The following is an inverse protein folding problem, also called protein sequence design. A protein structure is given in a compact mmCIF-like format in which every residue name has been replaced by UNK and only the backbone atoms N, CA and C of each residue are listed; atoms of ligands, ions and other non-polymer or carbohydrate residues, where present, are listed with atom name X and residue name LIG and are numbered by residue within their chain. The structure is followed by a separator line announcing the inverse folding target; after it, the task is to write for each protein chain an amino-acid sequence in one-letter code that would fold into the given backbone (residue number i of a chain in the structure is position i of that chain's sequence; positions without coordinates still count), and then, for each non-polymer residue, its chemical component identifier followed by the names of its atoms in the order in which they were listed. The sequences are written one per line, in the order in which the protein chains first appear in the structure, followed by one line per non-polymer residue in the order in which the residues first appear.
data_IF_982221922487
#
_entry.id   IF_982221922487
#
_cell.length_a   1.000
_cell.length_b   1.000
_cell.length_c   1.000
_cell.angle_alpha   90.00
_cell.angle_beta   90.00
_cell.angle_gamma   90.00
#
_symmetry.space_group_name_H-M   'P 1'
#
loop_
_entity.id
_entity.type
_entity.pdbx_description
1 polymer ?
#
# COMPACT_ATOMS: atom_id res chain seq x y z
N UNK A 1 25.40 4.32 20.24
CA UNK A 1 24.96 4.13 18.58
C UNK A 1 25.63 4.16 17.96
N UNK A 2 25.52 3.26 16.61
CA UNK A 2 26.71 3.49 15.62
C UNK A 2 25.71 3.89 14.27
N UNK A 3 25.80 5.00 13.93
CA UNK A 3 25.22 5.28 12.57
C UNK A 3 26.07 5.32 10.59
N UNK A 4 26.12 4.62 9.95
CA UNK A 4 26.92 4.54 8.91
C UNK A 4 25.68 5.58 8.20
N UNK A 5 26.33 6.07 6.55
CA UNK A 5 25.74 7.02 5.85
C UNK A 5 26.70 6.55 5.05
N UNK A 6 25.65 5.69 3.72
CA UNK A 6 26.35 5.50 2.32
C UNK A 6 25.45 6.42 0.85
N UNK A 7 26.54 6.89 0.63
CA UNK A 7 26.51 7.64 -0.58
C UNK A 7 27.09 6.73 -2.05
N UNK A 8 25.95 6.92 -2.96
CA UNK A 8 26.31 6.34 -4.37
C UNK A 8 28.07 6.19 -4.70
N UNK A 9 28.28 7.47 -4.77
CA UNK A 9 29.97 8.39 -4.86
C UNK A 9 30.39 9.44 -3.64
N UNK A 10 31.48 9.49 -3.53
CA UNK A 10 31.67 10.74 -2.81
C UNK A 10 31.09 11.82 -3.10
N UNK A 11 30.72 12.83 -2.43
CA UNK A 11 29.93 14.18 -2.53
C UNK A 11 30.48 15.40 -1.84
N UNK A 12 30.11 16.24 -2.09
CA UNK A 12 30.67 17.48 -1.67
C UNK A 12 29.43 18.22 -0.77
N UNK A 13 28.33 16.96 -0.56
CA UNK A 13 27.09 16.81 0.70
C UNK A 13 27.65 17.43 1.96
N UNK A 14 27.05 18.51 3.04
CA UNK A 14 27.30 18.32 4.18
C UNK A 14 26.21 18.03 5.14
N UNK A 15 26.11 16.42 4.80
CA UNK A 15 25.15 15.65 5.22
C UNK A 15 24.96 15.83 6.85
N UNK A 16 25.79 16.77 7.60
CA UNK A 16 26.05 16.88 8.96
C UNK A 16 24.94 17.97 9.13
N UNK A 17 24.64 19.30 8.04
CA UNK A 17 24.22 20.06 8.00
C UNK A 17 22.62 19.56 7.71
N UNK A 18 22.75 18.58 6.64
CA UNK A 18 21.31 18.39 6.38
C UNK A 18 20.79 17.56 7.25
N UNK A 19 21.08 17.09 8.24
CA UNK A 19 20.56 16.75 9.72
C UNK A 19 20.73 17.29 10.67
N UNK A 20 20.77 18.49 10.92
CA UNK A 20 20.59 19.38 12.38
C UNK A 20 21.59 19.17 12.77
N UNK A 21 22.91 18.63 12.58
CA UNK A 21 23.90 18.10 13.55
C UNK A 21 22.76 16.99 14.77
N UNK A 22 22.01 16.70 14.72
CA UNK A 22 21.40 15.80 15.94
C UNK A 22 21.92 14.45 16.05
N UNK A 23 22.93 13.79 15.04
CA UNK A 23 23.83 12.52 15.33
C UNK A 23 25.17 12.82 14.56
N UNK A 24 25.94 12.16 14.95
CA UNK A 24 27.19 11.67 14.30
C UNK A 24 27.10 9.98 13.33
N UNK A 25 27.71 10.24 11.81
CA UNK A 25 28.03 9.09 11.30
C UNK A 25 29.10 9.27 10.89
N UNK A 26 29.44 7.66 10.32
CA UNK A 26 30.68 7.45 9.78
C UNK A 26 29.90 7.51 7.88
N UNK A 27 30.76 8.12 7.30
CA UNK A 27 30.55 8.18 5.86
C UNK A 27 31.44 7.04 4.98
N UNK A 28 30.12 6.67 4.13
CA UNK A 28 30.98 6.04 3.06
C UNK A 28 30.08 6.01 1.91
N UNK A 29 30.81 5.27 0.91
CA UNK A 29 30.56 5.68 -1.13
C UNK A 29 30.83 4.53 -1.58
N UNK A 30 29.88 3.84 -2.47
CA UNK A 30 29.55 2.72 -3.14
C UNK A 30 31.02 2.34 -4.01
N UNK A 31 31.47 3.53 -4.78
CA UNK A 31 32.29 3.58 -5.77
C UNK A 31 33.42 5.15 -5.32
N UNK A 32 34.49 4.48 -5.24
CA UNK A 32 35.42 5.70 -4.57
C UNK A 32 35.81 6.83 -5.94
N UNK A 33 35.32 6.54 -7.41
CA UNK A 33 35.48 7.14 -8.30
C UNK A 33 34.30 8.30 -8.36
N UNK A 34 34.60 9.56 -7.66
CA UNK A 34 33.68 10.86 -7.53
C UNK A 34 33.05 11.33 -9.30
N UNK A 35 33.55 11.01 -10.06
CA UNK A 35 33.56 11.64 -11.55
C UNK A 35 32.36 10.79 -12.40
N UNK A 36 32.05 9.66 -12.15
CA UNK A 36 31.13 8.47 -12.05
C UNK A 36 29.85 9.41 -12.35
N UNK A 37 29.34 9.69 -13.75
CA UNK A 37 27.62 10.07 -14.17
C UNK A 37 26.70 9.23 -13.57
N UNK A 38 26.76 8.16 -13.67
CA UNK A 38 26.13 6.42 -13.55
C UNK A 38 26.76 5.44 -12.36
N UNK A 39 26.53 4.94 -11.42
CA UNK A 39 27.00 3.99 -10.52
C UNK A 39 25.91 2.28 -11.07
N UNK A 40 27.44 1.38 -11.76
CA UNK A 40 26.71 0.44 -11.86
C UNK A 40 27.15 -0.43 -11.15
N UNK A 41 26.46 -1.66 -10.72
CA UNK A 41 26.96 -3.03 -9.72
C UNK A 41 28.06 -3.16 -10.23
N UNK A 42 28.62 -3.19 -11.21
CA UNK A 42 30.08 -3.59 -11.56
C UNK A 42 31.34 -2.31 -11.02
N UNK A 43 30.87 -0.89 -10.67
CA UNK A 43 31.52 -0.38 -10.51
C UNK A 43 31.48 0.09 -8.89
N UNK A 44 30.86 -1.01 -7.76
CA UNK A 44 30.66 -1.10 -6.48
C UNK A 44 32.41 -1.83 -5.89
N UNK A 45 32.95 -0.71 -5.38
CA UNK A 45 34.41 -1.31 -5.30
C UNK A 45 34.74 -1.19 -3.44
N UNK A 46 33.50 -1.07 -2.77
CA UNK A 46 33.50 -0.62 -1.00
C UNK A 46 32.80 -1.03 -0.90
N UNK A 47 32.83 -2.53 -0.17
CA UNK A 47 32.16 -3.19 0.64
C UNK A 47 32.46 -3.09 1.91
N UNK A 48 30.46 -2.39 2.52
CA UNK A 48 30.34 -1.75 3.98
C UNK A 48 30.04 -3.30 5.18
N UNK A 49 30.59 -3.13 6.06
CA UNK A 49 29.83 -4.39 6.80
C UNK A 49 28.78 -3.38 7.70
N UNK A 50 27.56 -3.78 7.26
CA UNK A 50 26.27 -3.26 7.83
C UNK A 50 26.24 -3.92 9.58
N UNK A 51 26.81 -4.75 9.71
CA UNK A 51 25.95 -5.13 11.01
C UNK A 51 27.06 -4.61 11.94
N UNK A 52 27.96 -3.78 11.83
CA UNK A 52 28.54 -3.42 12.42
C UNK A 52 28.06 -1.61 13.12
N UNK A 53 26.26 -1.77 12.73
CA UNK A 53 25.94 -0.33 13.32
C UNK A 53 24.75 -0.81 13.35
N UNK A 54 24.67 0.35 13.96
CA UNK A 54 22.82 0.03 15.12
C UNK A 54 22.08 0.32 13.55
N UNK A 55 22.16 1.82 13.12
CA UNK A 55 21.54 2.13 11.67
C UNK A 55 22.34 2.74 9.98
N UNK A 56 21.92 2.44 9.40
CA UNK A 56 22.20 2.45 8.03
C UNK A 56 21.97 3.31 7.62
N UNK A 57 22.14 4.77 6.90
CA UNK A 57 21.21 5.68 6.04
C UNK A 57 21.26 5.51 4.46
N UNK A 58 20.86 5.27 3.86
CA UNK A 58 20.86 5.11 2.45
C UNK A 58 20.36 5.94 1.32
N UNK A 59 21.63 6.92 1.10
CA UNK A 59 21.56 8.35 0.20
C UNK A 59 21.42 7.60 -1.43
N UNK A 60 20.46 7.88 -1.85
CA UNK A 60 19.98 7.89 -3.46
C UNK A 60 19.92 6.53 -3.59
N UNK A 61 19.49 6.03 -5.01
CA UNK A 61 18.54 4.99 -5.25
C UNK A 61 19.82 3.42 -6.11
N UNK A 62 21.14 4.17 -6.11
CA UNK A 62 22.02 2.87 -6.21
C UNK A 62 22.17 2.60 -4.58
N UNK A 63 22.36 3.69 -3.37
CA UNK A 63 22.97 3.01 -2.34
C UNK A 63 21.57 2.02 -2.00
N UNK A 64 20.31 2.35 -2.07
CA UNK A 64 19.08 1.93 -2.03
C UNK A 64 18.97 0.41 -2.37
N UNK A 65 19.37 0.01 -3.55
CA UNK A 65 19.49 -1.30 -4.74
C UNK A 65 20.88 -2.41 -3.86
N UNK A 66 21.65 -1.59 -3.51
CA UNK A 66 23.09 -2.65 -3.28
C UNK A 66 22.78 -2.85 -1.56
N UNK A 67 21.81 -2.62 -0.97
CA UNK A 67 21.56 -3.11 0.14
C UNK A 67 20.49 -3.71 0.30
N UNK A 68 19.16 -3.16 -0.31
CA UNK A 68 17.57 -3.42 0.02
C UNK A 68 17.41 -4.43 -1.30
N UNK A 69 16.19 -5.13 -1.49
CA UNK A 69 15.67 -5.46 -2.60
C UNK A 69 14.72 -4.53 -3.07
N UNK A 70 14.50 -2.98 -2.35
CA UNK A 70 14.09 -1.85 -2.91
C UNK A 70 14.38 -1.60 -4.01
N UNK A 71 13.63 -0.97 -4.92
CA UNK A 71 14.33 0.24 -6.40
C UNK A 71 14.13 1.39 -6.41
N UNK A 72 12.50 1.98 -5.23
CA UNK A 72 12.13 3.45 -5.59
C UNK A 72 12.57 4.52 -4.26
N UNK A 73 13.83 4.54 -4.54
CA UNK A 73 13.92 5.96 -3.07
C UNK A 73 12.88 6.69 -2.84
N UNK A 74 12.16 6.90 -3.51
CA UNK A 74 11.18 7.70 -3.26
C UNK A 74 10.05 8.18 -2.62
N UNK A 75 9.72 6.21 -2.80
CA UNK A 75 8.96 5.76 -2.05
C UNK A 75 8.90 5.05 -0.63
N UNK A 76 10.05 5.03 -0.48
CA UNK A 76 11.03 4.57 0.98
C UNK A 76 11.94 5.63 1.44
N UNK A 77 12.22 6.46 1.21
CA UNK A 77 12.81 7.54 1.80
C UNK A 77 12.23 7.93 3.37
N UNK A 78 13.04 8.22 4.47
CA UNK A 78 12.64 8.38 5.88
C UNK A 78 11.70 7.29 6.07
N UNK A 79 11.75 5.74 5.85
CA UNK A 79 10.84 4.98 6.04
C UNK A 79 12.28 4.02 6.79
N UNK A 80 11.92 2.95 7.66
CA UNK A 80 13.10 1.99 7.81
C UNK A 80 12.78 0.87 7.38
N UNK A 81 13.49 -0.04 6.29
CA UNK A 81 13.87 -0.89 5.91
C UNK A 81 14.52 -2.14 6.29
N UNK A 82 13.73 -3.49 6.41
CA UNK A 82 14.79 -4.53 6.93
C UNK A 82 15.21 -3.92 8.64
N UNK A 83 14.66 -3.62 8.89
CA UNK A 83 14.85 -3.20 10.44
C UNK A 83 16.13 -2.44 10.81
N UNK A 84 16.75 -1.43 9.87
CA UNK A 84 18.02 -1.51 9.80
C UNK A 84 18.61 -0.37 8.78
N UNK A 85 17.52 -0.19 7.82
CA UNK A 85 18.10 0.64 6.64
C UNK A 85 17.51 1.92 6.74
N UNK A 86 17.67 3.07 6.61
CA UNK A 86 17.06 4.34 6.29
C UNK A 86 17.03 4.77 5.78
N UNK A 87 16.31 4.56 3.96
CA UNK A 87 16.78 5.32 2.75
C UNK A 87 16.52 6.90 2.58
N UNK A 88 17.28 7.44 1.92
CA UNK A 88 16.98 8.74 1.99
C UNK A 88 17.06 9.45 0.47
N UNK A 89 16.21 10.42 -0.08
CA UNK A 89 16.64 11.26 -1.07
C UNK A 89 17.92 11.87 -1.08
N UNK A 90 19.01 11.89 -2.06
CA UNK A 90 19.37 12.88 -2.02
C UNK A 90 19.66 14.28 -2.42
N UNK A 91 19.76 15.42 -0.61
CA UNK A 91 19.67 16.38 -0.58
C UNK A 91 20.01 17.35 -1.47
N UNK A 92 21.22 16.99 -2.60
CA UNK A 92 21.56 17.89 -3.71
C UNK A 92 21.25 18.05 -4.97
N UNK A 93 19.65 17.18 -4.60
CA UNK A 93 18.55 17.64 -5.57
C UNK A 93 17.61 18.65 -5.64
N UNK A 94 17.64 18.89 -4.28
CA UNK A 94 16.64 19.88 -4.00
C UNK A 94 16.98 21.00 -4.28
N UNK A 95 18.56 21.15 -4.82
CA UNK A 95 18.60 22.35 -5.78
C UNK A 95 18.00 22.74 -7.19
N UNK A 96 17.82 21.27 -7.75
CA UNK A 96 17.59 21.36 -9.20
C UNK A 96 15.83 21.17 -9.19
N UNK A 97 15.10 20.45 -8.03
CA UNK A 97 13.89 20.08 -7.87
C UNK A 97 13.68 20.61 -6.06
N UNK A 98 13.12 21.89 -6.53
CA UNK A 98 12.71 23.00 -4.44
C UNK A 98 11.39 22.23 -4.43
N UNK A 99 10.58 21.86 -5.22
CA UNK A 99 9.48 21.06 -4.85
C UNK A 99 9.36 20.01 -4.12
N UNK A 100 10.71 19.17 -3.94
CA UNK A 100 10.49 18.01 -3.38
C UNK A 100 11.23 18.39 -1.12
N UNK A 101 11.28 19.52 -1.35
CA UNK A 101 11.60 19.98 -0.04
C UNK A 101 10.94 19.60 1.47
N UNK A 102 9.56 19.59 0.84
CA UNK A 102 8.26 19.04 1.81
C UNK A 102 8.72 17.73 2.17
N UNK A 103 8.90 17.02 1.35
CA UNK A 103 9.30 15.46 1.39
C UNK A 103 10.40 14.89 1.84
N UNK A 104 11.66 15.96 1.81
CA UNK A 104 12.75 15.81 2.51
C UNK A 104 12.87 15.95 3.60
N UNK A 105 12.34 17.48 4.10
CA UNK A 105 11.64 17.54 5.73
C UNK A 105 10.99 16.62 6.15
N UNK A 106 10.61 15.84 5.65
CA UNK A 106 9.44 14.64 6.28
C UNK A 106 10.21 13.36 6.48
N UNK A 107 11.20 12.87 5.59
CA UNK A 107 12.08 11.69 5.67
C UNK A 107 13.40 12.42 6.89
N UNK A 108 13.62 13.16 6.64
CA UNK A 108 14.75 13.39 7.45
C UNK A 108 14.54 13.57 8.97
N UNK A 109 13.10 14.38 9.33
CA UNK A 109 12.28 14.11 10.45
C UNK A 109 12.21 12.32 11.01
N UNK A 110 11.53 11.60 10.20
CA UNK A 110 11.84 10.52 10.24
C UNK A 110 13.00 9.70 10.89
N UNK A 111 14.09 9.85 9.78
CA UNK A 111 15.32 9.55 10.38
C UNK A 111 15.83 9.55 11.64
N UNK A 112 15.61 11.21 11.72
CA UNK A 112 15.90 11.57 13.46
C UNK A 112 15.18 10.95 14.91
N UNK A 113 13.69 10.74 13.98
CA UNK A 113 13.59 10.05 15.40
C UNK A 113 13.66 8.47 15.01
N UNK A 114 13.63 8.00 14.03
CA UNK A 114 14.68 6.27 14.26
C UNK A 114 15.70 6.32 15.01
N UNK A 115 16.78 7.08 14.94
CA UNK A 115 17.93 6.84 15.39
C UNK A 115 18.13 7.18 16.98
N UNK A 116 16.91 8.71 17.40
CA UNK A 116 16.47 8.94 18.48
C UNK A 116 15.83 7.73 19.47
N UNK A 117 15.33 6.49 18.93
CA UNK A 117 14.13 5.66 19.67
C UNK A 117 12.64 6.39 19.56
N UNK A 118 12.58 7.37 19.51
CA UNK A 118 11.18 7.75 19.59
C UNK A 118 10.55 7.41 18.51
N UNK A 119 10.94 6.64 17.26
CA UNK A 119 10.12 6.18 16.43
C UNK A 119 10.54 4.65 15.88
N UNK A 120 9.81 3.64 16.33
CA UNK A 120 10.18 2.34 16.17
C UNK A 120 9.01 1.97 15.29
N UNK A 121 9.60 0.42 14.55
CA UNK A 121 8.87 -0.36 13.73
C UNK A 121 8.30 -1.28 14.58
N UNK A 122 7.29 -1.62 14.44
CA UNK A 122 6.88 -2.76 15.60
C UNK A 122 6.40 -3.66 14.41
N UNK A 123 6.82 -5.02 15.06
CA UNK A 123 6.81 -6.19 14.33
C UNK A 123 5.50 -6.68 14.35
N UNK A 124 4.76 -7.60 13.86
CA UNK A 124 3.47 -8.01 13.62
C UNK A 124 3.66 -9.12 14.78
N UNK A 125 2.55 -9.01 15.57
CA UNK A 125 1.99 -9.95 16.52
C UNK A 125 1.24 -11.17 16.34
N UNK A 126 2.19 -11.79 15.16
CA UNK A 126 0.78 -13.28 14.89
C UNK A 126 -0.03 -13.66 15.70
N UNK A 127 0.06 -13.44 17.45
CA UNK A 127 -1.00 -13.85 18.12
C UNK A 127 -2.58 -12.85 18.04
N UNK A 128 -2.03 -11.89 17.67
CA UNK A 128 -3.45 -11.33 17.70
C UNK A 128 -3.87 -10.94 16.13
N UNK A 129 -2.69 -11.14 15.06
CA UNK A 129 -3.23 -11.18 13.54
C UNK A 129 -3.20 -12.61 12.86
N UNK A 130 -4.64 -13.12 12.81
CA UNK A 130 -4.79 -14.31 12.57
C UNK A 130 -5.31 -14.65 11.39
N UNK A 131 -5.62 -16.15 10.99
CA UNK A 131 -6.73 -17.00 9.42
C UNK A 131 -7.54 -17.71 10.18
N UNK A 132 -8.59 -17.55 9.59
CA UNK A 132 -9.94 -18.25 10.36
C UNK A 132 -10.32 -18.95 9.22
N UNK A 133 -10.38 -20.38 8.77
CA UNK A 133 -10.93 -21.34 8.12
C UNK A 133 -11.73 -22.23 8.54
N UNK A 134 -12.46 -21.87 9.78
CA UNK A 134 -13.61 -23.02 11.01
C UNK A 134 -14.57 -22.29 11.02
N UNK A 135 -15.86 -22.34 10.40
CA UNK A 135 -17.20 -21.83 10.60
C UNK A 135 -17.39 -21.52 11.94
N UNK A 136 -17.34 -22.57 12.88
CA UNK A 136 -17.43 -21.96 14.22
C UNK A 136 -16.56 -21.11 14.98
N UNK A 137 -15.46 -20.71 14.39
CA UNK A 137 -14.44 -20.07 14.72
C UNK A 137 -14.68 -18.68 14.56
N UNK A 138 -15.37 -18.72 13.06
CA UNK A 138 -16.04 -17.33 12.53
C UNK A 138 -17.06 -17.26 13.21
N UNK A 139 -18.01 -17.87 13.69
CA UNK A 139 -19.19 -17.79 14.54
C UNK A 139 -18.96 -17.02 15.73
N UNK A 140 -17.84 -17.48 16.66
CA UNK A 140 -17.15 -16.90 17.91
C UNK A 140 -16.74 -15.49 17.98
N UNK A 141 -15.96 -15.41 16.68
CA UNK A 141 -15.22 -14.47 16.44
C UNK A 141 -16.53 -12.70 16.37
N UNK A 142 -17.25 -13.23 15.03
CA UNK A 142 -18.42 -12.61 14.67
C UNK A 142 -18.77 -12.16 15.99
N UNK A 143 -19.16 -12.96 16.76
CA UNK A 143 -20.13 -12.29 17.73
C UNK A 143 -19.46 -11.70 19.04
N UNK A 144 -18.20 -11.62 19.17
CA UNK A 144 -17.43 -10.75 19.59
C UNK A 144 -17.29 -9.56 18.97
N UNK A 145 -16.81 -9.50 17.76
CA UNK A 145 -16.81 -8.12 16.90
C UNK A 145 -18.25 -7.71 17.24
N UNK A 146 -19.19 -8.17 16.82
CA UNK A 146 -20.51 -7.79 17.56
C UNK A 146 -20.60 -6.67 18.11
N UNK A 147 -20.92 -7.59 19.61
CA UNK A 147 -20.61 -6.89 20.96
C UNK A 147 -19.98 -6.62 21.73
N UNK A 148 -19.11 -6.45 20.71
CA UNK A 148 -17.65 -5.15 21.04
C UNK A 148 -18.46 -3.84 21.27
N UNK A 149 -17.39 -3.10 22.16
CA UNK A 149 -18.33 -1.17 22.35
C UNK A 149 -17.30 -0.84 21.40
N UNK A 150 -16.52 -1.08 20.80
CA UNK A 150 -16.10 0.10 19.58
C UNK A 150 -16.94 0.18 18.55
N UNK A 151 -17.20 1.07 18.00
CA UNK A 151 -18.45 1.98 17.20
C UNK A 151 -17.65 1.29 15.56
N UNK A 152 -16.39 1.21 15.50
CA UNK A 152 -16.29 1.31 14.36
C UNK A 152 -15.64 -0.54 13.99
N UNK A 153 -15.25 -0.73 12.63
CA UNK A 153 -14.47 -2.05 12.06
C UNK A 153 -14.05 -1.81 10.88
N UNK A 154 -12.93 -2.35 10.69
CA UNK A 154 -12.41 -2.06 8.98
C UNK A 154 -12.28 -3.49 8.48
N UNK A 155 -12.96 -3.33 7.54
CA UNK A 155 -13.20 -4.26 6.21
C UNK A 155 -12.16 -4.09 5.39
N UNK A 156 -11.54 -5.29 4.80
CA UNK A 156 -10.60 -5.34 3.72
C UNK A 156 -10.97 -6.35 2.96
N UNK A 157 -10.66 -6.56 1.76
CA UNK A 157 -11.03 -8.08 0.84
C UNK A 157 -10.00 -8.28 -0.45
N UNK A 158 -9.28 -9.62 -0.63
CA UNK A 158 -8.23 -10.31 -1.20
C UNK A 158 -9.11 -10.66 -2.43
N UNK A 159 -9.31 -10.44 -3.40
CA UNK A 159 -9.89 -10.91 -4.82
C UNK A 159 -9.07 -11.39 -5.77
N UNK A 160 -9.56 -11.87 -6.64
CA UNK A 160 -8.81 -12.36 -8.11
C UNK A 160 -8.98 -11.88 -9.19
N UNK A 161 -9.65 -11.01 -9.39
CA UNK A 161 -9.96 -9.45 -9.93
C UNK A 161 -10.42 -8.16 -9.71
N UNK A 162 -10.41 -7.59 -10.51
CA UNK A 162 -10.55 -6.17 -10.27
C UNK A 162 -12.40 -5.30 -9.89
N UNK A 163 -12.47 -6.56 -11.46
CA UNK A 163 -14.32 -6.06 -10.92
C UNK A 163 -15.07 -7.60 -10.72
N UNK A 164 -16.37 -7.44 -10.29
CA UNK A 164 -16.94 -8.52 -9.34
C UNK A 164 -17.32 -9.86 -10.27
N UNK A 165 -17.65 -9.14 -11.41
CA UNK A 165 -18.04 -9.96 -12.61
C UNK A 165 -17.40 -10.90 -13.85
N UNK A 166 -15.74 -10.29 -13.25
CA UNK A 166 -14.66 -11.11 -13.83
C UNK A 166 -13.69 -11.77 -12.69
N UNK A 167 -13.98 -11.56 -11.27
CA UNK A 167 -13.78 -12.19 -9.84
C UNK A 167 -14.59 -12.71 -9.27
N UNK A 168 -13.54 -13.16 -7.86
CA UNK A 168 -14.33 -13.66 -7.06
C UNK A 168 -13.15 -13.06 -5.62
N UNK A 169 -13.74 -12.90 -4.80
CA UNK A 169 -13.94 -12.82 -3.47
C UNK A 169 -12.88 -13.74 -2.90
N UNK A 170 -11.37 -14.14 -2.14
CA UNK A 170 -10.78 -15.31 -2.04
C UNK A 170 -10.94 -15.34 -0.44
N UNK A 171 -11.20 -13.82 0.28
CA UNK A 171 -11.04 -13.79 1.71
C UNK A 171 -11.94 -12.40 2.29
N UNK A 172 -12.24 -11.89 3.50
CA UNK A 172 -12.42 -10.55 3.82
C UNK A 172 -11.54 -10.72 5.39
N UNK A 173 -10.55 -9.53 5.17
CA UNK A 173 -10.12 -9.16 6.38
C UNK A 173 -10.98 -8.26 7.56
N UNK A 174 -11.19 -8.74 8.66
CA UNK A 174 -11.66 -7.94 9.48
C UNK A 174 -10.58 -7.26 10.73
N UNK A 175 -11.22 -6.03 11.53
CA UNK A 175 -10.48 -5.95 12.73
C UNK A 175 -11.42 -4.65 13.16
N UNK A 176 -11.29 -4.71 14.31
CA UNK A 176 -12.87 -4.44 15.59
C UNK A 176 -11.71 -3.34 16.44
N UNK A 177 -10.68 -3.85 16.85
CA UNK A 177 -9.68 -3.66 18.08
C UNK A 177 -8.11 -3.37 17.43
N UNK A 178 -7.80 -2.75 18.25
CA UNK A 178 -6.05 -1.86 17.75
C UNK A 178 -5.03 -3.47 18.03
N UNK A 179 -4.48 -3.38 16.52
CA UNK A 179 -3.41 -4.78 16.52
C UNK A 179 -4.13 -5.88 16.44
N UNK A 180 -5.48 -6.14 16.84
CA UNK A 180 -5.91 -7.51 16.34
C UNK A 180 -6.66 -7.47 14.43
N UNK A 181 -6.44 -8.27 14.42
CA UNK A 181 -7.11 -8.67 12.87
C UNK A 181 -7.11 -10.17 12.55
N UNK A 182 -8.25 -10.53 11.46
CA UNK A 182 -8.38 -11.83 10.86
C UNK A 182 -8.49 -11.13 9.37
N UNK A 183 -8.10 -12.36 8.85
CA UNK A 183 -8.12 -13.02 7.96
C UNK A 183 -9.20 -14.12 7.44
N UNK A 184 -10.61 -13.65 6.81
CA UNK A 184 -11.79 -15.03 7.24
C UNK A 184 -11.51 -15.64 5.32
N UNK A 185 -10.98 -17.05 5.57
CA UNK A 185 -11.57 -17.75 4.23
C UNK A 185 -12.92 -17.70 3.76
N UNK A 186 -13.20 -17.34 2.52
CA UNK A 186 -14.63 -17.07 1.99
C UNK A 186 -15.26 -18.56 2.00
N UNK A 187 -14.71 -19.67 1.99
CA UNK A 187 -15.02 -20.92 2.00
C UNK A 187 -15.82 -21.33 3.57
N UNK A 188 -15.61 -20.93 4.54
CA UNK A 188 -15.69 -21.19 5.95
C UNK A 188 -16.80 -19.80 6.26
N UNK A 189 -17.69 -19.01 5.10
CA UNK A 189 -18.51 -18.03 5.62
C UNK A 189 -19.42 -18.53 4.99
N UNK A 190 -20.50 -18.52 5.94
CA UNK A 190 -21.49 -19.56 6.20
C UNK A 190 -22.89 -18.50 6.25
N UNK A 191 -24.35 -19.52 5.76
CA UNK A 191 -25.27 -18.51 6.24
C UNK A 191 -25.72 -17.72 7.23
N UNK A 192 -25.06 -18.51 8.61
CA UNK A 192 -25.11 -17.63 10.29
C UNK A 192 -23.92 -16.89 10.11
N UNK A 193 -22.82 -16.97 9.42
CA UNK A 193 -21.77 -16.06 9.16
C UNK A 193 -22.14 -14.53 9.08
N UNK A 194 -22.90 -15.05 7.23
CA UNK A 194 -23.21 -13.58 6.45
C UNK A 194 -24.65 -12.90 7.13
N UNK A 195 -25.18 -13.69 8.22
CA UNK A 195 -26.33 -13.16 8.97
C UNK A 195 -25.60 -12.03 10.20
N UNK A 196 -24.50 -12.85 10.58
CA UNK A 196 -24.49 -11.86 12.11
C UNK A 196 -23.18 -10.80 11.21
N UNK A 197 -22.22 -11.02 10.15
CA UNK A 197 -22.10 -10.01 9.43
C UNK A 197 -22.57 -8.95 9.26
N UNK A 198 -24.08 -9.14 8.21
CA UNK A 198 -24.87 -8.13 8.73
C UNK A 198 -25.35 -7.40 9.81
N UNK A 199 -25.19 -7.72 10.31
CA UNK A 199 -25.95 -7.54 12.14
C UNK A 199 -24.61 -6.47 12.34
N UNK A 200 -23.37 -6.73 11.87
CA UNK A 200 -22.57 -5.59 12.72
C UNK A 200 -22.21 -4.95 11.53
N UNK A 201 -22.41 -5.01 10.31
CA UNK A 201 -22.65 -3.53 9.17
C UNK A 201 -23.78 -3.03 9.45
N UNK A 202 -24.53 -3.28 10.13
CA UNK A 202 -26.27 -1.98 10.53
C UNK A 202 -25.35 -1.92 11.64
N UNK A 203 -24.93 -2.10 12.73
CA UNK A 203 -24.74 -2.11 14.07
C UNK A 203 -23.43 -1.11 14.18
N UNK A 204 -22.68 -0.77 14.01
CA UNK A 204 -21.44 -0.41 13.06
C UNK A 204 -20.87 0.60 12.21
N UNK A 205 -19.60 1.40 11.93
CA UNK A 205 -19.79 2.12 10.83
C UNK A 205 -18.73 1.29 10.72
N UNK A 206 -18.46 0.80 9.29
CA UNK A 206 -17.57 -0.09 8.47
C UNK A 206 -16.56 1.17 7.84
N UNK A 207 -15.05 0.64 8.21
CA UNK A 207 -13.52 1.51 7.41
C UNK A 207 -13.43 0.69 6.76
N UNK A 208 -13.32 1.21 5.41
CA UNK A 208 -12.59 0.86 4.58
C UNK A 208 -11.70 1.59 3.95
N UNK A 209 -10.49 0.78 2.66
CA UNK A 209 -9.66 1.73 1.72
C UNK A 209 -9.78 1.97 0.68
N UNK A 210 -10.26 2.82 -0.20
CA UNK A 210 -10.95 2.68 -1.02
C UNK A 210 -12.25 1.80 -1.16
N UNK A 211 -13.16 1.91 0.01
CA UNK A 211 -14.72 1.58 -0.09
C UNK A 211 -15.33 1.16 -1.20
N UNK A 212 -15.40 2.05 -2.16
CA UNK A 212 -15.73 1.54 -3.97
C UNK A 212 -15.93 -0.01 -4.33
N UNK A 213 -13.99 -0.37 -3.84
CA UNK A 213 -14.08 -1.77 -4.40
C UNK A 213 -14.51 -2.88 -3.55
N UNK A 214 -14.31 -2.81 -2.43
CA UNK A 214 -14.42 -3.69 -1.26
C UNK A 214 -16.43 -3.74 -1.29
N UNK A 215 -17.10 -2.96 -1.40
CA UNK A 215 -18.55 -2.73 -0.78
C UNK A 215 -18.65 -3.43 -2.50
N UNK A 216 -18.26 -2.98 -3.67
CA UNK A 216 -18.56 -3.45 -4.88
C UNK A 216 -18.78 -5.24 -4.78
N UNK A 217 -17.71 -5.25 -4.23
CA UNK A 217 -17.28 -6.68 -4.10
C UNK A 217 -18.26 -7.68 -3.32
N UNK A 218 -18.02 -7.49 -2.16
CA UNK A 218 -18.57 -7.60 -0.91
C UNK A 218 -20.19 -7.78 -1.20
N UNK A 219 -21.23 -6.63 -1.87
CA UNK A 219 -22.34 -6.46 -2.28
C UNK A 219 -22.79 -7.52 -3.51
N UNK A 220 -22.07 -7.61 -4.22
CA UNK A 220 -21.46 -8.98 -5.51
C UNK A 220 -21.94 -10.28 -5.16
N UNK A 221 -21.06 -10.60 -4.24
CA UNK A 221 -20.66 -11.64 -4.15
C UNK A 221 -20.93 -12.15 -2.44
N UNK A 222 -21.70 -11.51 -2.28
CA UNK A 222 -22.30 -11.59 -0.57
C UNK A 222 -23.67 -10.98 -0.47
N UNK A 223 -24.84 -11.36 0.36
CA UNK A 223 -25.62 -10.18 0.54
C UNK A 223 -25.56 -9.31 1.72
N UNK A 224 -24.52 -8.87 1.62
CA UNK A 224 -23.99 -7.20 2.28
C UNK A 224 -24.41 -6.28 2.14
N UNK A 225 -24.77 -5.29 3.16
CA UNK A 225 -24.90 -4.18 3.02
C UNK A 225 -24.15 -2.96 3.92
N UNK A 226 -23.73 -2.30 3.17
CA UNK A 226 -23.27 -1.16 3.67
C UNK A 226 -23.80 -0.05 4.48
N UNK A 227 -24.70 0.54 4.93
CA UNK A 227 -25.73 1.47 4.87
C UNK A 227 -24.80 2.83 5.90
N UNK A 228 -23.87 2.62 6.09
CA UNK A 228 -22.78 3.89 7.09
C UNK A 228 -21.18 3.11 6.97
N UNK A 229 -20.60 3.69 5.89
CA UNK A 229 -19.55 3.74 6.28
C UNK A 229 -18.11 4.70 6.24
N UNK A 230 -17.56 4.40 6.20
CA UNK A 230 -15.73 6.15 6.08
C UNK A 230 -14.72 5.24 4.95
N UNK A 231 -13.96 5.95 4.38
CA UNK A 231 -13.44 5.49 3.54
C UNK A 231 -11.99 6.21 4.08
N UNK A 232 -10.76 5.62 4.21
CA UNK A 232 -9.37 6.41 4.52
C UNK A 232 -9.24 6.68 3.51
N UNK A 233 -8.90 6.05 1.94
CA UNK A 233 -8.53 7.31 0.74
C UNK A 233 -9.19 8.53 0.43
N UNK A 234 -10.30 8.69 1.14
CA UNK A 234 -11.15 9.92 0.71
C UNK A 234 -10.53 10.94 2.06
N UNK A 235 -10.62 10.23 2.80
CA UNK A 235 -10.35 11.12 4.30
C UNK A 235 -8.82 11.22 4.11
N UNK A 236 -8.23 10.91 3.53
CA UNK A 236 -6.44 11.38 3.41
C UNK A 236 -6.44 12.31 1.69
N UNK A 237 -7.33 12.46 1.29
CA UNK A 237 -7.56 12.84 -0.29
C UNK A 237 -8.17 14.63 0.39
N UNK A 238 -8.53 14.86 1.63
CA UNK A 238 -9.48 16.00 2.08
C UNK A 238 -8.28 16.43 2.60
N UNK A 239 -6.88 15.81 3.13
CA UNK A 239 -5.86 16.42 3.90
C UNK A 239 -4.68 16.85 2.90
N UNK A 240 -4.56 16.15 2.08
CA UNK A 240 -3.50 16.04 0.94
C UNK A 240 -3.97 15.37 -0.81
N UNK A 241 -4.12 16.88 -1.80
CA UNK A 241 -4.47 16.32 -3.11
C UNK A 241 -3.48 15.46 -3.74
N UNK A 242 -2.31 15.12 -3.19
CA UNK A 242 -1.23 14.73 -4.20
C UNK A 242 -1.15 13.23 -4.45
N UNK A 243 -1.61 13.41 -6.27
CA UNK A 243 -1.89 12.08 -6.87
C UNK A 243 -1.09 10.83 -6.59
N UNK A 244 -1.41 9.98 -5.80
CA UNK A 244 -0.78 8.55 -5.95
C UNK A 244 -0.11 8.52 -4.37
N UNK A 245 -0.13 9.32 -3.30
CA UNK A 245 0.00 9.75 -2.05
C UNK A 245 -0.87 8.73 -1.31
N UNK A 246 -2.01 8.20 -1.73
CA UNK A 246 -3.42 7.79 -0.92
C UNK A 246 -3.56 6.09 -0.83
N UNK A 247 -2.26 5.66 -1.41
CA UNK A 247 -2.23 3.84 -1.21
C UNK A 247 -1.95 3.39 0.68
N UNK A 248 -2.81 2.63 0.91
CA UNK A 248 -3.14 2.11 2.27
C UNK A 248 -1.34 1.63 2.55
N UNK A 249 -0.60 1.19 2.17
CA UNK A 249 0.79 0.66 2.18
C UNK A 249 1.41 2.40 2.90
N UNK A 250 1.76 3.15 2.00
CA UNK A 250 1.80 4.53 1.50
C UNK A 250 1.79 5.17 3.40
N UNK A 251 -0.39 5.44 3.42
CA UNK A 251 -0.70 5.42 4.82
C UNK A 251 -0.03 5.00 5.91
N UNK A 252 -0.06 4.02 5.58
CA UNK A 252 0.52 2.67 7.01
C UNK A 252 2.03 3.10 7.51
N UNK A 253 2.79 3.53 6.39
CA UNK A 253 4.34 3.80 7.02
C UNK A 253 4.20 5.40 7.48
N UNK A 254 3.47 5.95 7.30
CA UNK A 254 3.53 7.56 7.85
C UNK A 254 2.51 7.76 8.75
N UNK A 255 1.49 6.74 9.41
CA UNK A 255 0.76 6.88 10.30
C UNK A 255 0.20 5.72 11.47
N UNK A 256 1.20 4.58 10.98
CA UNK A 256 0.88 3.32 12.17
C UNK A 256 2.81 3.49 12.41
N UNK A 257 3.03 2.22 13.52
CA UNK A 257 4.25 2.03 14.20
C UNK A 257 4.26 0.92 12.67
N UNK A 258 3.50 0.47 12.14
CA UNK A 258 3.77 -0.69 11.18
C UNK A 258 5.16 -0.75 10.10
N UNK A 259 5.54 -1.21 9.98
CA UNK A 259 6.97 -0.56 8.73
C UNK A 259 5.92 -1.89 7.30
N UNK A 260 7.00 -2.15 6.49
CA UNK A 260 6.91 -3.03 5.12
C UNK A 260 6.23 -4.18 5.48
N UNK A 261 4.82 -4.74 6.53
CA UNK A 261 4.07 -5.66 6.55
C UNK A 261 3.79 -6.50 5.45
N UNK A 262 4.13 -6.23 4.07
CA UNK A 262 3.29 -6.43 3.18
C UNK A 262 4.72 -7.06 2.62
N UNK A 263 5.87 -7.06 2.95
CA UNK A 263 7.49 -7.87 2.52
C UNK A 263 7.30 -9.67 2.35
N UNK A 264 6.84 -9.58 3.50
CA UNK A 264 6.95 -11.59 3.12
C UNK A 264 5.80 -12.08 2.18
N UNK A 265 4.87 -11.71 2.00
CA UNK A 265 3.67 -12.07 0.66
C UNK A 265 4.25 -11.80 -0.54
N UNK A 266 5.04 -10.25 -0.53
CA UNK A 266 5.51 -9.52 -1.98
C UNK A 266 7.46 -10.59 -2.27
N UNK A 267 8.05 -11.27 -1.24
CA UNK A 267 8.99 -12.19 -1.53
C UNK A 267 8.64 -13.31 -2.05
N UNK A 268 7.47 -13.51 -1.44
CA UNK A 268 6.97 -15.20 -1.50
C UNK A 268 6.54 -15.49 -3.06
N UNK A 269 5.87 -13.94 -3.74
CA UNK A 269 5.28 -14.33 -4.62
C UNK A 269 6.66 -13.87 -6.14
N UNK A 270 7.51 -13.06 -5.73
CA UNK A 270 8.61 -12.94 -5.97
C UNK A 270 9.31 -14.63 -6.53
N UNK A 271 9.35 -14.71 -5.57
CA UNK A 271 9.62 -16.45 -5.54
C UNK A 271 9.41 -17.19 -6.39
N UNK A 272 7.73 -17.19 -6.22
CA UNK A 272 7.43 -18.23 -6.78
C UNK A 272 7.05 -17.98 -8.59
N UNK A 273 6.91 -16.66 -8.77
CA UNK A 273 6.90 -15.82 -10.14
C UNK A 273 8.35 -16.92 -10.59
N UNK A 274 9.20 -16.70 -10.22
CA UNK A 274 11.08 -17.17 -10.42
C UNK A 274 10.77 -18.42 -11.14
N UNK A 275 10.38 -18.99 -9.83
CA UNK A 275 10.51 -20.76 -10.06
C UNK A 275 9.69 -21.39 -10.93
N UNK A 276 8.58 -20.90 -11.28
CA UNK A 276 7.24 -21.44 -12.27
C UNK A 276 7.62 -21.04 -13.34
N UNK A 277 8.23 -19.86 -13.65
CA UNK A 277 8.02 -18.73 -14.91
C UNK A 277 6.89 -18.30 -15.24
N UNK A 278 6.68 -17.38 -14.24
CA UNK A 278 5.13 -16.96 -14.30
C UNK A 278 5.47 -15.52 -14.76
N UNK A 279 4.86 -15.08 -15.77
CA UNK A 279 5.05 -13.50 -16.24
C UNK A 279 4.07 -12.58 -14.95
N UNK A 280 4.38 -11.51 -14.97
CA UNK A 280 3.42 -10.84 -14.50
C UNK A 280 2.10 -10.33 -14.47
N UNK A 281 1.31 -10.55 -15.58
CA UNK A 281 0.50 -10.82 -16.18
C UNK A 281 -0.73 -11.75 -16.06
N UNK A 282 0.26 -12.86 -15.97
CA UNK A 282 -0.59 -14.03 -15.57
C UNK A 282 -0.66 -14.56 -14.35
N UNK A 283 -0.06 -14.00 -13.15
CA UNK A 283 -0.28 -14.44 -12.00
C UNK A 283 -1.04 -14.21 -11.37
N UNK A 284 -1.77 -15.52 -10.54
CA UNK A 284 -3.29 -15.93 -10.27
C UNK A 284 -3.13 -15.11 -8.82
N UNK A 285 -3.67 -14.62 -8.17
CA UNK A 285 -3.96 -13.88 -6.91
C UNK A 285 -4.03 -15.19 -5.97
N UNK A 286 -5.23 -16.42 -6.39
CA UNK A 286 -5.62 -17.55 -5.77
C UNK A 286 -4.47 -18.22 -5.50
N UNK A 287 -3.57 -18.39 -6.48
CA UNK A 287 -2.47 -19.16 -5.86
C UNK A 287 -1.50 -19.24 -4.10
N UNK A 288 -1.70 -17.74 -4.01
CA UNK A 288 -0.90 -17.61 -2.89
C UNK A 288 -1.60 -18.63 -1.34
N UNK A 289 -0.96 -19.54 -1.24
CA UNK A 289 -1.10 -19.92 0.22
C UNK A 289 -1.79 -18.91 0.63
N UNK A 290 -3.10 -19.55 1.71
CA UNK A 290 -3.59 -18.99 3.13
C UNK A 290 -2.91 -18.40 4.14
N UNK A 291 -1.81 -19.16 4.63
CA UNK A 291 -0.65 -18.79 5.57
C UNK A 291 0.16 -18.20 4.83
N UNK A 292 -0.10 -17.66 3.86
CA UNK A 292 1.05 -16.43 3.37
C UNK A 292 0.19 -15.11 3.52
N UNK A 293 -0.70 -15.72 3.07
CA UNK A 293 -2.29 -14.54 2.62
C UNK A 293 -2.88 -14.01 3.76
N UNK A 294 -3.09 -14.58 5.13
CA UNK A 294 -3.53 -14.36 6.25
C UNK A 294 -2.86 -12.82 6.91
N UNK A 295 -1.50 -13.00 7.38
CA UNK A 295 -1.05 -11.86 8.07
C UNK A 295 -1.05 -10.37 7.59
N UNK A 296 -0.48 -10.74 6.23
CA UNK A 296 -0.41 -9.78 5.04
C UNK A 296 -2.27 -8.80 5.29
N UNK A 297 -3.29 -9.56 4.75
CA UNK A 297 -4.68 -9.34 4.20
C UNK A 297 -5.04 -9.02 5.81
N UNK A 298 -5.11 -10.09 7.12
CA UNK A 298 -5.32 -9.03 8.22
C UNK A 298 -4.93 -7.92 8.81
N UNK A 299 -3.25 -7.56 8.61
CA UNK A 299 -2.66 -6.77 8.38
C UNK A 299 -3.69 -5.49 8.09
N UNK A 300 -4.10 -5.44 6.85
CA UNK A 300 -4.42 -4.12 6.30
C UNK A 300 -5.87 -3.74 6.49
N UNK A 301 -6.03 -4.75 7.06
CA UNK A 301 -7.60 -4.26 8.09
C UNK A 301 -7.37 -3.35 9.11
N UNK A 302 -5.83 -4.25 10.08
CA UNK A 302 -5.29 -3.55 11.17
C UNK A 302 -5.05 -2.14 10.96
N UNK A 303 -4.09 -2.01 10.03
CA UNK A 303 -3.75 -0.75 9.59
C UNK A 303 -4.68 0.39 8.89
N UNK A 304 -5.46 -0.13 8.20
CA UNK A 304 -7.14 0.49 8.02
C UNK A 304 -7.87 1.58 9.11
N UNK A 305 -7.73 0.94 10.11
CA UNK A 305 -8.04 1.30 11.02
C UNK A 305 -7.72 1.99 11.99
N UNK A 306 -6.27 2.09 12.05
CA UNK A 306 -5.21 3.10 12.80
C UNK A 306 -5.49 4.26 11.81
N UNK A 307 -5.00 4.06 10.43
CA UNK A 307 -5.33 5.10 9.58
C UNK A 307 -6.29 5.86 9.89
N UNK A 308 -7.77 5.04 10.03
CA UNK A 308 -8.63 5.79 10.36
C UNK A 308 -8.51 6.71 11.36
N UNK A 309 -8.38 6.17 13.02
CA UNK A 309 -8.16 6.43 14.01
C UNK A 309 -7.39 7.97 13.76
N UNK A 310 -6.46 8.25 12.81
CA UNK A 310 -5.65 9.93 12.76
C UNK A 310 -6.31 10.32 12.11
N UNK A 311 -6.67 10.17 10.84
CA UNK A 311 -7.25 10.92 9.77
C UNK A 311 -8.98 11.91 10.17
N UNK A 312 -9.48 11.03 10.59
CA UNK A 312 -10.95 11.35 10.55
C UNK A 312 -10.85 12.63 11.52
N UNK A 313 -9.75 12.10 12.93
CA UNK A 313 -10.26 13.45 14.05
C UNK A 313 -9.60 14.48 13.07
N UNK A 314 -8.82 14.42 11.99
CA UNK A 314 -7.58 16.04 11.39
C UNK A 314 -8.90 16.21 10.37
N UNK A 315 -9.80 15.65 9.35
CA UNK A 315 -10.54 16.60 9.05
C UNK A 315 -11.45 16.73 9.80
N UNK A 316 -12.13 16.24 10.59
CA UNK A 316 -12.90 16.74 11.54
C UNK A 316 -12.62 17.68 12.15
N UNK A 317 -11.50 18.29 12.81
CA UNK A 317 -11.41 19.30 13.23
C UNK A 317 -11.26 20.78 12.12
N UNK A 318 -11.47 20.45 10.76
CA UNK A 318 -11.79 21.29 9.71
C UNK A 318 -13.62 21.04 9.48
N UNK A 319 -14.42 21.88 9.56
CA UNK A 319 -15.73 21.64 9.33
C UNK A 319 -15.81 22.02 8.13
N UNK A 320 -15.97 22.48 7.72
CA UNK A 320 -15.47 22.73 5.50
C UNK A 320 -15.27 21.71 4.97
N UNK A 321 -13.75 20.84 4.95
CA UNK A 321 -13.44 19.70 5.17
C UNK A 321 -14.36 18.51 4.93
N UNK A 322 -14.72 18.27 6.49
CA UNK A 322 -15.84 17.57 7.24
C UNK A 322 -16.79 17.79 6.66
N UNK A 323 -17.32 18.69 6.15
CA UNK A 323 -18.63 18.78 5.21
C UNK A 323 -18.50 17.96 3.97
N UNK A 324 -17.60 18.74 3.27
CA UNK A 324 -17.30 17.61 1.90
C UNK A 324 -17.24 16.43 2.06
N UNK A 325 -16.08 15.72 2.61
CA UNK A 325 -16.33 14.39 3.18
C UNK A 325 -17.54 14.08 3.04
N UNK A 326 -18.38 14.26 4.26
CA UNK A 326 -20.01 13.60 4.51
C UNK A 326 -20.60 13.45 3.61
N UNK A 327 -20.67 15.14 2.97
CA UNK A 327 -22.03 15.08 2.17
C UNK A 327 -21.63 14.90 0.67
N UNK A 328 -20.54 15.32 0.52
CA UNK A 328 -20.29 15.00 -1.06
C UNK A 328 -19.32 13.50 -1.38
N UNK A 329 -18.43 13.28 -0.91
CA UNK A 329 -17.46 12.32 -1.43
C UNK A 329 -17.94 11.05 -0.59
N UNK A 330 -18.56 10.83 0.55
CA UNK A 330 -18.70 9.83 0.88
C UNK A 330 -20.53 9.03 -0.01
N UNK A 331 -20.61 9.87 0.01
CA UNK A 331 -22.61 10.00 -0.69
C UNK A 331 -21.80 10.07 -2.64
N UNK A 332 -21.08 9.87 -2.90
CA UNK A 332 -20.15 10.27 -4.47
C UNK A 332 -19.75 9.02 -4.49
N UNK A 333 -18.87 8.72 -3.64
CA UNK A 333 -18.47 7.27 -3.30
C UNK A 333 -19.60 6.37 -3.24
N UNK A 334 -20.98 5.89 -3.05
CA UNK A 334 -21.94 5.07 -2.82
C UNK A 334 -22.51 5.40 -4.32
N UNK A 335 -22.97 6.02 -4.68
CA UNK A 335 -23.44 6.85 -5.95
C UNK A 335 -22.43 5.94 -7.14
N UNK A 336 -21.03 6.30 -7.08
CA UNK A 336 -20.31 5.49 -8.06
C UNK A 336 -20.49 4.38 -8.37
N UNK A 337 -20.47 3.70 -6.83
CA UNK A 337 -20.08 1.73 -6.50
C UNK A 337 -22.05 2.08 -7.77
N UNK A 338 -22.99 2.33 -7.21
CA UNK A 338 -24.09 2.22 -8.07
C UNK A 338 -24.22 2.38 -9.51
N UNK A 339 -23.53 3.32 -10.32
CA UNK A 339 -23.21 3.35 -11.54
C UNK A 339 -22.67 2.32 -11.83
N UNK A 340 -21.35 2.22 -11.43
CA UNK A 340 -20.76 1.34 -11.83
C UNK A 340 -20.84 0.00 -11.70
N UNK A 341 -21.89 -0.47 -10.91
CA UNK A 341 -22.52 -2.30 -10.77
C UNK A 341 -23.86 -2.07 -12.13
N UNK A 342 -24.56 -1.12 -12.13
CA UNK A 342 -25.27 -1.29 -13.12
C UNK A 342 -24.84 -1.06 -14.50
N UNK A 343 -23.73 -0.47 -14.88
CA UNK A 343 -22.61 -0.68 -15.94
C UNK A 343 -23.77 0.44 -17.21
N UNK A 344 -23.42 0.62 -18.37
CA UNK A 344 -23.67 1.05 -19.16
C UNK A 344 -23.83 0.39 -20.98
N UNK A 345 -25.55 0.32 -20.96
CA UNK A 345 -25.78 -0.81 -22.45
C UNK A 345 -24.95 -0.44 -23.16
N UNK A 346 -24.42 -1.19 -23.95
CA UNK A 346 -23.94 -0.96 -25.47
C UNK A 346 -24.34 -2.15 -26.64
N UNK A 347 -24.76 -1.71 -27.72
CA UNK A 347 -25.46 -2.02 -28.93
C UNK A 347 -24.27 -3.32 -29.48
N UNK A 348 -24.01 -4.52 -28.81
CA UNK A 348 -22.94 -5.55 -29.38
C UNK A 348 -22.74 -5.39 -31.24
N UNK A 349 -23.96 -5.74 -31.65
CA UNK A 349 -23.92 -5.99 -33.29
C UNK A 349 -23.27 -4.34 -33.75
N UNK A 350 -23.32 -3.18 -33.57
CA UNK A 350 -23.06 -2.37 -33.71
C UNK A 350 -21.45 -2.14 -33.71
N UNK A 351 -21.13 -2.72 -32.05
CA UNK A 351 -19.90 -2.81 -31.98
C UNK A 351 -19.10 -3.44 -32.80
N UNK A 352 -19.41 -4.48 -33.05
CA UNK A 352 -18.46 -5.58 -33.88
C UNK A 352 -18.80 -4.59 -35.56
N UNK A 353 -19.78 -4.23 -35.98
CA UNK A 353 -19.66 -3.26 -37.34
C UNK A 353 -18.68 -2.22 -37.57
N UNK A 354 -18.49 -1.96 -36.31
CA UNK A 354 -17.61 -0.74 -35.62
C UNK A 354 -15.97 -0.76 -36.36
N UNK A 355 -15.89 -2.43 -34.58
CA UNK A 355 -14.16 -2.73 -34.89
C UNK A 355 -14.00 -2.99 -36.79
N UNK A 356 -14.76 -3.78 -37.05
CA UNK A 356 -14.47 -4.63 -38.77
C UNK A 356 -13.71 -3.40 -39.44
N UNK A 357 -14.78 -1.99 -39.31
CA UNK A 357 -14.38 -1.18 -39.86
C UNK A 357 -13.13 0.05 -39.94
N UNK A 358 -13.02 0.11 -38.41
CA UNK A 358 -11.48 0.30 -37.58
C UNK A 358 -10.36 -0.39 -38.19
N UNK A 359 -10.75 -1.70 -38.17
CA UNK A 359 -9.91 -2.75 -38.41
C UNK A 359 -9.20 -2.48 -40.11
N UNK A 360 -10.09 -2.23 -40.82
CA UNK A 360 -10.06 -2.00 -42.22
C UNK A 360 -9.15 -1.06 -43.04
N UNK A 361 -9.52 0.48 -41.80
CA UNK A 361 -8.63 1.34 -41.88
C UNK A 361 -7.48 1.75 -40.89
N UNK A 362 -7.32 0.36 -40.38
CA UNK A 362 -5.95 0.26 -40.11
C UNK A 362 -5.00 -0.43 -41.06
N UNK A 363 -5.38 -1.49 -41.46
CA UNK A 363 -4.63 -2.26 -42.45
C UNK A 363 -4.44 -1.70 -43.35
N UNK A 364 -5.37 -0.32 -44.16
CA UNK A 364 -5.32 0.33 -45.24
C UNK A 364 -4.09 1.20 -44.69
N UNK A 365 -4.15 1.78 -43.60
CA UNK A 365 -3.15 2.63 -43.77
C UNK A 365 -1.40 2.16 -43.45
N UNK A 366 -1.49 1.04 -42.79
CA UNK A 366 -0.56 -0.12 -42.94
C UNK A 366 0.40 -0.27 -43.89
N UNK A 367 -0.76 -0.40 -45.21
CA UNK A 367 -0.34 -0.94 -46.93
C UNK A 367 -0.03 0.19 -46.94
N UNK A 368 -0.60 1.69 -46.88
CA UNK A 368 0.20 3.03 -47.43
C UNK A 368 1.78 2.88 -46.82
N UNK A 369 1.60 2.83 -45.41
CA UNK A 369 3.53 3.00 -44.32
C UNK A 369 4.21 1.97 -45.18
N UNK A 370 3.71 1.05 -45.38
CA UNK A 370 4.56 0.01 -46.52
C UNK A 370 4.79 0.55 -47.75
N UNK A 371 4.39 1.28 -48.16
CA UNK A 371 4.87 1.67 -49.87
C UNK A 371 5.73 2.89 -49.63
N UNK A 372 6.11 3.52 -48.60
CA UNK A 372 7.05 4.49 -47.98
C UNK A 372 8.01 3.96 -47.97
N UNK A 373 8.41 2.29 -47.58
CA UNK A 373 9.60 2.05 -47.34
C UNK A 373 10.11 1.18 -48.52
N UNK A 374 10.02 1.41 -49.67
CA UNK A 374 10.40 0.76 -50.75
C UNK A 374 11.22 1.83 -52.02
#
# INVERSE_FOLDING_TARGET
MKVALIESKPSRTDFVRYFDNEFEFDRFALCSDSTKKKILKADVDIEINTDDYDWVILVGSESLKSYTKCTSITEYSGRCVDDKFLPVINPAMLTFKPEAKPAWEESKANIIKFISGELKVMKVDESKVYGITDSKELHRYLIKARDHENAWIAVDTETTGLYPRDGHVIGISMSYERDHGVYIATDCVDETAEVLMNQIFKKKKVVFHNAKFDIAMLEYHFNFTFPDFEDTMLLHYCLDEVPGSHGLKQLAMKFTPYGDYEKPMHDWIDEYKRNNRVLKADFQWDSIPFDVMKIYAAMDAVVTLLVFAKLYPAVKKNSKLFSVYENILIPGCRFLTDVQDTGVPFDKERLGKSTILMQEDIDGAVAELYEFDA
#
